data_IF_685656218733
#
_entry.id   IF_685656218733
#
_cell.length_a   1.000
_cell.length_b   1.000
_cell.length_c   1.000
_cell.angle_alpha   90.00
_cell.angle_beta   90.00
_cell.angle_gamma   90.00
#
_symmetry.space_group_name_H-M   'P 1'
#
loop_
_entity.id
_entity.type
_entity.pdbx_description
1 polymer ?
#
# COMPACT_ATOMS: atom_id res chain seq x y z
N UNK A 1 -12.72 30.58 -16.26
CA UNK A 1 -13.22 30.17 -15.08
C UNK A 1 -14.08 28.70 -15.38
N UNK A 2 -14.43 27.94 -16.64
CA UNK A 2 -15.56 26.85 -16.33
C UNK A 2 -13.84 25.82 -16.78
N UNK A 3 -13.23 26.05 -17.21
CA UNK A 3 -11.73 25.29 -17.56
C UNK A 3 -10.62 25.44 -16.14
N UNK A 4 -10.81 26.13 -15.46
CA UNK A 4 -9.91 25.65 -13.83
C UNK A 4 -10.85 25.09 -12.53
N UNK A 5 -12.24 25.08 -13.33
CA UNK A 5 -13.17 24.39 -11.63
C UNK A 5 -12.65 22.84 -12.33
N UNK A 6 -13.25 23.05 -13.67
CA UNK A 6 -12.47 21.27 -14.38
C UNK A 6 -11.46 20.69 -14.20
N UNK A 7 -10.77 21.44 -13.93
CA UNK A 7 -8.94 21.17 -13.50
C UNK A 7 -8.71 20.59 -12.61
N UNK A 8 -9.20 21.67 -11.67
CA UNK A 8 -9.22 21.31 -10.46
C UNK A 8 -10.46 19.93 -9.41
N UNK A 9 -11.48 19.87 -9.84
CA UNK A 9 -11.70 18.76 -10.00
C UNK A 9 -11.51 17.33 -10.62
N UNK A 10 -10.94 17.60 -11.77
CA UNK A 10 -9.74 16.37 -12.04
C UNK A 10 -9.06 16.04 -11.09
N UNK A 11 -8.01 16.56 -10.72
CA UNK A 11 -7.33 17.02 -9.85
C UNK A 11 -7.62 16.34 -8.30
N UNK A 12 -8.62 16.56 -7.84
CA UNK A 12 -9.68 16.00 -6.82
C UNK A 12 -9.98 14.52 -6.59
N UNK A 13 -9.87 14.31 -7.43
CA UNK A 13 -10.70 13.12 -7.87
C UNK A 13 -9.30 11.99 -8.24
N UNK A 14 -8.32 12.72 -9.02
CA UNK A 14 -7.36 11.76 -8.96
C UNK A 14 -6.53 11.55 -8.04
N UNK A 15 -6.32 12.39 -6.86
CA UNK A 15 -5.57 12.49 -6.06
C UNK A 15 -6.33 11.07 -4.48
N UNK A 16 -7.89 11.69 -4.51
CA UNK A 16 -9.05 10.66 -4.03
C UNK A 16 -9.01 9.31 -4.50
N UNK A 17 -9.17 8.81 -5.70
CA UNK A 17 -8.07 7.84 -6.55
C UNK A 17 -6.94 7.04 -5.81
N UNK A 18 -5.87 7.62 -5.97
CA UNK A 18 -4.67 7.18 -5.87
C UNK A 18 -4.97 6.80 -4.41
N UNK A 19 -4.49 7.78 -3.39
CA UNK A 19 -4.92 7.59 -1.89
C UNK A 19 -6.24 6.16 -1.72
N UNK A 20 -7.59 6.12 -2.64
CA UNK A 20 -8.22 4.98 -2.28
C UNK A 20 -7.25 3.70 -2.30
N UNK A 21 -7.17 3.97 -3.80
CA UNK A 21 -6.01 2.51 -4.14
C UNK A 21 -4.78 2.25 -3.10
N UNK A 22 -4.16 3.35 -2.39
CA UNK A 22 -3.37 2.98 -1.74
C UNK A 22 -3.66 2.09 -0.06
N UNK A 23 -4.93 2.84 0.05
CA UNK A 23 -5.41 2.86 1.39
C UNK A 23 -6.50 1.05 1.10
N UNK A 24 -6.43 0.78 0.11
CA UNK A 24 -7.05 -0.88 -0.44
C UNK A 24 -5.57 -1.80 -0.37
N UNK A 25 -4.48 -1.62 -1.19
CA UNK A 25 -3.81 -2.26 -1.61
C UNK A 25 -3.17 -3.35 -0.15
N UNK A 26 -2.12 -1.96 0.68
CA UNK A 26 -1.75 -2.17 2.09
C UNK A 26 -2.55 -2.96 2.73
N UNK A 27 -3.16 -3.34 3.23
CA UNK A 27 -4.22 -3.85 4.52
C UNK A 27 -4.84 -4.74 3.23
N UNK A 28 -5.26 -5.18 2.22
CA UNK A 28 -5.47 -6.65 0.88
C UNK A 28 -4.56 -7.09 1.50
N UNK A 29 -2.86 -6.90 0.70
CA UNK A 29 -1.88 -7.60 1.60
C UNK A 29 -1.76 -8.29 2.51
N UNK A 30 -1.34 -7.31 3.67
CA UNK A 30 -1.62 -7.83 4.88
C UNK A 30 -2.55 -9.39 5.26
N UNK A 31 -3.99 -8.96 5.20
CA UNK A 31 -4.63 -9.43 5.06
C UNK A 31 -4.68 -10.64 4.69
N UNK A 32 -4.57 -10.98 3.00
CA UNK A 32 -4.29 -12.14 2.52
C UNK A 32 -2.70 -12.89 2.90
N UNK A 33 -1.53 -12.52 3.12
CA UNK A 33 -0.29 -12.73 3.75
C UNK A 33 -1.14 -13.82 4.79
N UNK A 34 -1.42 -12.93 5.69
CA UNK A 34 -2.07 -13.73 6.80
C UNK A 34 -2.23 -15.22 7.15
N UNK A 35 -3.47 -15.51 5.81
CA UNK A 35 -3.57 -16.73 5.19
C UNK A 35 -2.97 -17.62 4.29
N UNK A 36 -1.99 -17.10 3.60
CA UNK A 36 -0.72 -17.87 2.81
C UNK A 36 0.28 -17.78 3.74
N UNK A 37 0.27 -17.62 4.88
CA UNK A 37 1.55 -18.25 6.25
C UNK A 37 1.76 -20.23 5.89
N UNK A 38 0.77 -20.79 5.63
CA UNK A 38 0.79 -22.28 6.52
C UNK A 38 1.52 -22.42 4.90
N UNK A 39 0.99 -21.97 3.41
CA UNK A 39 1.66 -22.59 2.52
C UNK A 39 3.13 -22.13 1.72
N UNK A 40 3.18 -20.52 2.45
CA UNK A 40 4.43 -20.36 2.58
C UNK A 40 5.95 -21.18 3.52
N UNK A 41 5.30 -21.30 4.79
CA UNK A 41 5.83 -22.98 5.78
C UNK A 41 6.24 -22.99 4.74
N UNK A 42 4.98 -24.17 4.14
CA UNK A 42 5.53 -25.49 3.62
C UNK A 42 6.11 -25.43 2.33
N UNK A 43 6.41 -24.66 1.40
CA UNK A 43 7.34 -24.19 0.42
C UNK A 43 8.81 -23.96 1.15
N UNK A 44 8.73 -22.86 2.19
CA UNK A 44 10.34 -22.34 2.14
C UNK A 44 10.45 -23.69 3.04
N UNK A 45 9.96 -24.23 4.14
CA UNK A 45 10.81 -25.17 5.07
C UNK A 45 10.80 -24.07 6.28
N UNK A 46 9.59 -23.27 6.62
CA UNK A 46 9.66 -22.66 7.38
C UNK A 46 9.28 -23.00 8.65
N UNK A 47 9.98 -22.94 10.14
CA UNK A 47 9.50 -22.76 11.20
C UNK A 47 8.13 -21.72 11.64
N UNK A 48 7.19 -21.93 12.25
CA UNK A 48 6.35 -20.85 13.27
C UNK A 48 6.84 -19.40 13.57
N UNK A 49 8.31 -19.79 14.09
CA UNK A 49 8.73 -18.38 14.61
C UNK A 49 9.06 -17.73 13.15
N UNK A 50 9.87 -17.95 12.58
CA UNK A 50 10.31 -17.54 11.53
C UNK A 50 8.82 -17.05 10.10
N UNK A 51 7.91 -17.47 10.62
CA UNK A 51 6.11 -17.06 9.74
C UNK A 51 5.93 -16.13 10.50
N UNK A 52 6.04 -15.79 12.14
CA UNK A 52 5.61 -14.67 13.13
C UNK A 52 6.61 -13.87 12.08
N UNK A 53 7.81 -13.55 11.94
CA UNK A 53 8.53 -12.83 11.94
C UNK A 53 8.12 -12.08 10.07
N UNK A 54 7.40 -12.77 9.27
CA UNK A 54 7.14 -12.59 7.90
C UNK A 54 6.07 -11.26 8.04
N UNK A 55 5.11 -11.68 9.15
CA UNK A 55 4.23 -10.54 9.89
C UNK A 55 4.53 -9.48 10.38
N UNK A 56 5.47 -9.84 11.55
CA UNK A 56 5.91 -9.03 12.70
C UNK A 56 7.07 -7.83 12.02
N UNK A 57 7.99 -8.27 10.81
CA UNK A 57 8.64 -7.41 10.50
C UNK A 57 7.98 -5.97 9.96
N UNK A 58 6.99 -6.53 8.82
CA UNK A 58 6.34 -5.43 8.06
C UNK A 58 5.49 -4.47 8.63
N UNK A 59 4.82 -5.16 10.07
CA UNK A 59 4.33 -4.38 11.13
C UNK A 59 5.02 -3.63 11.73
N UNK A 60 5.73 -4.24 12.34
CA UNK A 60 7.21 -3.28 13.32
C UNK A 60 7.49 -1.83 12.33
N UNK A 61 8.14 -2.37 11.62
CA UNK A 61 9.10 -1.40 10.72
C UNK A 61 8.04 -0.12 10.48
N UNK A 62 6.92 -0.42 9.81
CA UNK A 62 5.80 0.00 9.17
C UNK A 62 4.77 1.10 10.23
N UNK A 63 5.06 0.85 11.95
CA UNK A 63 4.91 1.48 13.23
C UNK A 63 6.35 2.19 13.55
N UNK A 64 7.30 1.65 13.20
CA UNK A 64 8.35 2.48 13.61
C UNK A 64 8.65 3.85 12.56
N UNK A 65 8.22 3.94 11.42
CA UNK A 65 8.61 4.56 10.71
C UNK A 65 7.63 5.42 10.36
N UNK A 66 6.26 5.54 10.37
CA UNK A 66 5.05 6.12 10.08
C UNK A 66 5.28 7.51 10.78
N UNK A 67 5.95 7.69 11.92
CA UNK A 67 5.47 9.67 12.25
C UNK A 67 6.96 9.76 11.12
N UNK A 68 7.96 9.28 11.38
CA UNK A 68 9.18 10.05 11.07
C UNK A 68 8.54 10.29 9.70
N UNK A 69 8.10 9.80 8.68
CA UNK A 69 7.82 9.82 7.28
C UNK A 69 6.65 10.89 7.26
N UNK A 70 5.58 10.48 8.39
CA UNK A 70 4.59 11.85 8.47
C UNK A 70 5.26 13.39 8.47
N UNK A 71 6.62 13.13 9.19
CA UNK A 71 7.21 14.33 9.40
C UNK A 71 7.81 14.74 8.46
N UNK A 72 8.46 14.22 7.48
CA UNK A 72 9.49 14.06 6.65
C UNK A 72 8.47 14.66 5.18
N UNK A 73 7.50 14.03 4.89
CA UNK A 73 6.20 14.17 4.16
C UNK A 73 5.83 15.97 4.13
N UNK A 74 6.18 16.32 5.54
CA UNK A 74 5.72 17.90 5.76
C UNK A 74 6.92 19.05 5.26
N UNK A 75 8.30 18.10 5.65
CA UNK A 75 9.64 19.00 4.87
C UNK A 75 10.01 19.43 3.73
N UNK A 76 9.66 18.06 3.15
CA UNK A 76 10.29 17.80 1.73
C UNK A 76 8.82 17.28 0.29
N UNK A 77 8.00 17.45 0.79
CA UNK A 77 6.65 18.07 0.05
C UNK A 77 5.93 16.35 0.32
N UNK A 78 4.78 16.01 0.55
CA UNK A 78 3.73 14.78 0.96
C UNK A 78 3.61 13.72 -0.04
N UNK A 79 3.62 14.50 -1.28
CA UNK A 79 3.22 14.38 -2.46
C UNK A 79 4.71 13.28 -2.89
N UNK A 80 5.40 13.22 -2.93
CA UNK A 80 7.02 13.57 -2.87
C UNK A 80 7.55 12.31 -2.49
N UNK A 81 7.17 12.47 -0.95
CA UNK A 81 7.28 11.05 -0.07
C UNK A 81 6.47 9.73 -0.37
N UNK A 82 4.68 9.85 -0.29
CA UNK A 82 4.49 9.06 -1.36
C UNK A 82 4.22 8.47 -2.31
N UNK A 83 4.85 9.10 -3.52
CA UNK A 83 5.20 8.77 -4.54
C UNK A 83 6.55 7.98 -4.50
N UNK A 84 7.41 8.15 -3.87
CA UNK A 84 8.48 7.07 -3.24
C UNK A 84 7.98 6.04 -2.74
N UNK A 85 7.16 6.57 -1.29
CA UNK A 85 6.41 4.79 -0.49
C UNK A 85 5.67 4.06 -1.73
N UNK A 86 4.77 4.50 -2.88
CA UNK A 86 4.34 3.80 -3.81
C UNK A 86 5.07 3.09 -4.51
N UNK A 87 6.41 3.45 -5.50
CA UNK A 87 7.02 2.70 -5.44
C UNK A 87 7.89 2.07 -4.86
N UNK A 88 8.22 2.22 -4.06
CA UNK A 88 9.46 1.24 -3.05
C UNK A 88 8.26 -0.05 -2.74
N UNK A 89 6.90 0.61 -2.13
CA UNK A 89 6.41 -0.89 -2.01
C UNK A 89 5.97 -1.63 -3.19
N UNK A 90 5.57 -1.17 -4.12
CA UNK A 90 5.44 -2.06 -5.49
C UNK A 90 6.82 -2.94 -6.22
N UNK A 91 7.67 -2.14 -5.84
CA UNK A 91 9.07 -2.90 -5.89
C UNK A 91 9.22 -4.03 -5.47
N UNK A 92 9.45 -3.89 -3.83
CA UNK A 92 9.11 -4.95 -2.88
C UNK A 92 8.49 -5.96 -3.16
N UNK A 93 7.07 -5.46 -3.67
CA UNK A 93 5.96 -6.49 -3.73
C UNK A 93 6.40 -7.13 -5.26
N UNK A 94 6.99 -6.53 -6.14
CA UNK A 94 7.68 -7.33 -6.82
C UNK A 94 8.66 -8.41 -7.16
N UNK A 95 9.88 -7.70 -5.82
CA UNK A 95 10.94 -8.83 -5.47
C UNK A 95 10.95 -9.85 -4.94
N UNK A 96 9.45 -9.81 -4.22
CA UNK A 96 8.73 -11.11 -3.23
C UNK A 96 8.83 -12.22 -4.33
N UNK A 97 7.87 -12.22 -5.41
CA UNK A 97 7.91 -13.00 -6.38
C UNK A 97 9.04 -14.05 -6.46
N UNK A 98 10.13 -13.70 -6.50
CA UNK A 98 11.73 -14.13 -6.72
C UNK A 98 12.55 -14.69 -5.16
N UNK A 99 11.52 -14.36 -3.86
CA UNK A 99 11.91 -15.20 -2.91
C UNK A 99 11.96 -16.81 -2.86
N UNK A 100 13.11 -16.89 -2.42
CA UNK A 100 13.87 -18.33 -2.76
C UNK A 100 13.62 -19.07 -1.01
N UNK A 101 14.04 -17.69 -0.15
CA UNK A 101 13.85 -18.29 1.55
C UNK A 101 13.57 -17.24 2.28
N UNK A 102 13.33 -17.77 3.62
CA UNK A 102 12.11 -17.36 4.75
C UNK A 102 13.09 -15.70 4.68
N UNK A 103 14.14 -15.88 5.17
CA UNK A 103 15.24 -14.60 5.09
C UNK A 103 14.90 -13.66 3.97
N UNK A 104 14.89 -14.06 3.23
CA UNK A 104 14.99 -12.99 1.51
C UNK A 104 13.20 -12.59 2.13
N UNK A 105 12.33 -13.45 2.29
CA UNK A 105 10.96 -13.20 2.14
C UNK A 105 10.76 -11.59 3.52
N UNK A 106 11.34 -12.27 4.84
CA UNK A 106 11.64 -11.22 6.08
C UNK A 106 12.20 -9.51 5.82
N UNK A 107 13.11 -9.69 4.92
CA UNK A 107 14.27 -8.48 4.53
C UNK A 107 13.09 -7.65 3.91
N UNK A 108 12.50 -8.06 2.43
CA UNK A 108 11.59 -8.00 1.50
C UNK A 108 10.22 -7.22 2.37
N UNK A 109 9.51 -8.19 3.48
CA UNK A 109 8.90 -7.02 4.23
C UNK A 109 9.24 -6.19 4.98
N UNK A 110 10.29 -5.82 5.57
CA UNK A 110 10.65 -4.91 6.16
C UNK A 110 10.78 -3.73 5.28
N UNK A 111 11.64 -4.17 3.78
CA UNK A 111 10.87 -3.05 3.09
C UNK A 111 9.55 -2.25 2.57
N UNK A 112 8.78 -3.60 2.65
CA UNK A 112 7.57 -3.20 2.51
C UNK A 112 6.86 -2.14 3.66
N UNK A 113 7.12 -2.90 4.78
CA UNK A 113 6.74 -1.83 5.90
C UNK A 113 7.08 -0.37 5.69
N UNK A 114 8.44 -0.09 5.70
CA UNK A 114 9.34 1.01 5.04
C UNK A 114 8.39 1.91 4.36
N UNK A 115 7.95 1.46 2.82
CA UNK A 115 7.16 1.87 2.24
C UNK A 115 5.84 1.90 2.27
N UNK A 116 5.44 1.46 3.34
CA UNK A 116 3.58 1.64 3.65
C UNK A 116 4.16 2.37 4.55
N UNK A 117 4.21 3.11 5.35
CA UNK A 117 4.83 3.92 6.83
C UNK A 117 4.92 5.33 5.80
N UNK A 118 5.34 5.23 4.64
CA UNK A 118 5.90 6.60 3.73
C UNK A 118 4.08 7.05 3.21
N UNK A 119 3.33 6.16 2.51
CA UNK A 119 2.16 5.94 2.26
C UNK A 119 1.06 6.26 3.13
N UNK A 120 0.86 5.57 4.19
CA UNK A 120 0.27 5.63 5.27
C UNK A 120 0.51 7.55 6.15
N UNK A 121 1.76 7.46 6.61
CA UNK A 121 2.18 8.44 7.29
C UNK A 121 2.06 9.98 6.19
N UNK A 122 1.66 9.98 4.71
CA UNK A 122 1.48 11.29 4.23
C UNK A 122 0.23 11.13 3.28
N UNK A 123 -1.19 10.10 3.49
CA UNK A 123 -2.04 9.80 2.52
C UNK A 123 -2.93 10.46 3.38
N UNK A 124 -3.12 10.67 4.49
CA UNK A 124 -4.28 11.44 5.42
C UNK A 124 -4.15 12.77 4.89
N UNK A 125 -2.80 13.16 5.23
CA UNK A 125 -2.89 14.44 5.25
C UNK A 125 -2.79 15.13 3.47
N UNK A 126 -2.51 14.55 2.68
CA UNK A 126 -2.58 14.93 1.02
C UNK A 126 -4.57 15.09 0.79
N UNK A 127 -5.34 13.82 1.85
CA UNK A 127 -6.33 14.41 1.32
C UNK A 127 -6.86 15.12 2.27
N UNK A 128 -6.39 15.63 3.42
CA UNK A 128 -6.94 16.70 4.21
C UNK A 128 -6.38 18.17 3.39
N UNK A 129 -5.63 18.16 2.63
CA UNK A 129 -4.35 19.75 1.96
C UNK A 129 -5.57 19.50 1.06
N UNK A 130 -6.21 18.69 -0.03
CA UNK A 130 -6.62 19.11 -1.68
C UNK A 130 -8.43 19.33 -0.94
N UNK A 131 -8.90 18.21 0.27
CA UNK A 131 -10.13 18.83 -0.11
C UNK A 131 -10.79 19.66 1.26
N UNK A 132 -11.91 20.67 1.07
CA UNK A 132 -12.33 21.43 1.58
C UNK A 132 -13.03 21.20 3.09
N UNK A 133 -12.87 21.90 4.04
CA UNK A 133 -13.81 21.28 5.28
C UNK A 133 -14.82 20.53 4.97
N UNK A 134 -15.57 20.80 4.28
CA UNK A 134 -17.17 20.02 4.20
C UNK A 134 -17.05 18.92 3.11
N UNK A 135 -16.07 18.76 2.70
CA UNK A 135 -15.55 17.96 1.71
C UNK A 135 -14.88 16.49 2.45
N UNK A 136 -13.95 16.86 3.12
CA UNK A 136 -13.10 16.11 4.04
C UNK A 136 -13.97 14.55 4.68
N UNK A 137 -14.94 15.00 5.09
CA UNK A 137 -15.66 13.88 5.70
C UNK A 137 -16.07 12.69 4.77
N UNK A 138 -16.39 12.93 3.52
CA UNK A 138 -16.93 11.89 2.80
C UNK A 138 -15.35 11.55 2.08
N UNK A 139 -14.09 12.01 1.85
CA UNK A 139 -12.97 11.42 1.25
C UNK A 139 -12.30 10.86 1.97
N UNK A 140 -12.27 11.14 3.54
CA UNK A 140 -11.61 10.15 4.50
C UNK A 140 -12.88 8.74 4.55
N UNK A 141 -14.01 8.78 4.56
CA UNK A 141 -14.67 7.89 4.60
C UNK A 141 -15.10 6.72 3.44
N UNK A 142 -14.55 7.47 2.21
CA UNK A 142 -13.78 6.60 1.17
C UNK A 142 -12.70 5.78 1.42
N UNK A 143 -11.92 6.57 1.71
CA UNK A 143 -10.50 6.05 2.36
C UNK A 143 -10.34 5.06 3.20
N UNK A 144 -11.22 5.11 4.40
CA UNK A 144 -11.63 4.10 5.51
C UNK A 144 -12.33 3.02 5.10
N UNK A 145 -12.95 3.40 4.14
CA UNK A 145 -14.54 1.78 3.85
C UNK A 145 -12.95 1.41 2.86
N UNK A 146 -12.30 1.63 1.86
CA UNK A 146 -11.13 0.96 1.04
C UNK A 146 -10.38 -0.08 1.56
N UNK A 147 -9.95 0.59 2.98
CA UNK A 147 -9.08 0.09 3.81
C UNK A 147 -9.87 -1.53 4.38
N UNK A 148 -11.03 -1.17 4.88
CA UNK A 148 -11.78 -2.50 5.21
C UNK A 148 -12.34 -3.13 4.74
N UNK A 149 -12.52 -2.61 2.60
CA UNK A 149 -12.59 -3.63 1.37
C UNK A 149 -11.48 -4.43 1.53
N UNK A 150 -10.36 -3.94 1.62
CA UNK A 150 -8.97 -4.41 1.44
C UNK A 150 -9.10 -5.77 2.58
N UNK A 151 -9.34 -5.39 4.05
CA UNK A 151 -9.14 -6.34 5.10
C UNK A 151 -9.92 -7.49 5.07
N UNK A 152 -11.02 -7.55 4.32
CA UNK A 152 -11.95 -8.33 4.52
C UNK A 152 -12.08 -8.77 2.76
N UNK A 153 -11.63 -8.65 1.77
CA UNK A 153 -11.68 -8.93 0.69
C UNK A 153 -10.15 -10.22 0.73
N UNK A 154 -9.27 -9.61 1.65
CA UNK A 154 -7.99 -10.52 1.15
C UNK A 154 -8.03 -11.60 1.33
N UNK A 155 -8.80 -12.13 3.07
CA UNK A 155 -9.01 -13.85 2.97
C UNK A 155 -9.60 -14.70 1.86
N UNK A 156 -10.56 -13.76 1.07
CA UNK A 156 -11.19 -14.65 0.25
C UNK A 156 -10.63 -14.46 -0.92
N UNK A 157 -10.08 -13.05 -1.61
CA UNK A 157 -9.15 -13.51 -2.72
C UNK A 157 -7.71 -13.57 -2.47
N UNK A 158 -7.27 -13.80 -1.49
CA UNK A 158 -5.92 -14.47 -1.29
C UNK A 158 -5.82 -15.97 -1.10
N UNK A 159 -7.10 -16.29 -0.66
CA UNK A 159 -7.25 -17.51 -0.46
C UNK A 159 -7.20 -18.32 -1.37
N UNK A 160 -8.38 -17.88 -2.59
CA UNK A 160 -8.49 -18.25 -3.53
C UNK A 160 -6.97 -18.61 -4.26
N UNK A 161 -6.47 -17.18 -4.33
CA UNK A 161 -4.96 -16.66 -5.17
C UNK A 161 -3.91 -18.16 -4.52
N UNK A 162 -3.82 -17.81 -3.30
CA UNK A 162 -2.87 -19.07 -2.88
C UNK A 162 -2.96 -20.39 -2.98
N UNK A 163 -4.54 -21.29 -3.19
CA UNK A 163 -5.42 -21.94 -3.38
C UNK A 163 -4.89 -22.65 -4.49
N UNK A 164 -5.13 -21.84 -5.99
CA UNK A 164 -5.12 -22.52 -6.83
C UNK A 164 -3.62 -22.07 -7.68
N UNK A 165 -3.17 -20.69 -7.13
CA UNK A 165 -1.99 -20.35 -7.88
C UNK A 165 -0.52 -20.08 -6.85
N UNK A 166 -0.22 -20.91 -5.92
CA UNK A 166 0.05 -20.42 -4.75
C UNK A 166 0.75 -19.20 -4.04
N UNK A 167 1.28 -18.78 -2.93
CA UNK A 167 0.81 -18.03 -2.52
C UNK A 167 1.71 -16.61 -2.83
N UNK A 168 2.84 -16.67 -3.95
CA UNK A 168 3.48 -16.25 -5.06
C UNK A 168 2.49 -14.87 -5.62
N UNK A 169 1.10 -15.74 -6.39
CA UNK A 169 0.26 -14.54 -6.39
C UNK A 169 -0.60 -13.66 -5.76
N UNK A 170 -0.90 -13.49 -4.74
CA UNK A 170 -0.77 -12.22 -4.30
C UNK A 170 -0.29 -11.38 -4.48
N UNK A 171 0.95 -11.40 -4.46
CA UNK A 171 2.06 -10.11 -4.56
C UNK A 171 2.02 -10.05 -6.16
N UNK A 172 1.91 -10.70 -7.04
CA UNK A 172 1.60 -10.69 -8.42
C UNK A 172 0.84 -9.83 -8.71
N UNK A 173 -0.60 -10.24 -8.46
CA UNK A 173 -1.78 -9.56 -8.12
C UNK A 173 -1.83 -7.97 -7.93
N UNK A 174 -1.20 -7.76 -6.81
CA UNK A 174 -1.06 -6.37 -6.65
C UNK A 174 0.27 -5.57 -6.96
N UNK A 175 0.85 -6.18 -8.28
CA UNK A 175 2.18 -5.25 -8.87
C UNK A 175 0.91 -4.46 -9.50
N UNK A 176 0.25 -4.99 -10.40
CA UNK A 176 0.08 -3.76 -11.56
C UNK A 176 -1.21 -2.88 -10.60
N UNK A 177 -1.50 -3.02 -9.80
CA UNK A 177 -2.18 -1.49 -9.33
C UNK A 177 -1.06 -0.62 -8.43
N UNK A 178 -0.48 -0.90 -7.90
CA UNK A 178 0.83 -0.55 -8.19
C UNK A 178 1.41 0.52 -9.13
N UNK A 179 1.39 0.00 -10.28
CA UNK A 179 1.82 0.70 -11.33
C UNK A 179 0.65 1.25 -11.96
N UNK A 180 -0.61 1.24 -11.99
CA UNK A 180 -1.66 2.11 -12.24
C UNK A 180 -1.39 3.01 -11.54
N UNK A 181 -1.33 3.42 -9.99
CA UNK A 181 -1.18 4.08 -8.96
C UNK A 181 -0.02 5.35 -9.43
N UNK A 182 0.95 4.59 -9.35
CA UNK A 182 1.96 5.51 -9.92
C UNK A 182 2.32 5.85 -11.45
N UNK A 183 1.39 5.58 -12.28
CA UNK A 183 0.74 6.32 -13.63
C UNK A 183 0.16 7.03 -13.53
N UNK A 184 -0.99 7.17 -12.26
CA UNK A 184 -1.70 8.25 -12.06
C UNK A 184 -1.58 8.99 -11.61
N UNK A 185 -0.11 8.85 -10.87
CA UNK A 185 -0.05 10.07 -9.77
C UNK A 185 1.11 11.10 -10.85
N UNK A 186 1.90 10.28 -11.59
CA UNK A 186 2.48 11.00 -13.15
C UNK A 186 2.01 11.86 -13.32
N UNK A 187 0.99 11.45 -14.52
CA UNK A 187 -0.03 11.76 -15.01
C UNK A 187 -0.86 13.63 -14.74
N UNK A 188 -1.70 13.06 -13.47
CA UNK A 188 -2.72 13.49 -13.20
C UNK A 188 -2.07 14.49 -11.44
N UNK A 189 -1.16 14.30 -11.33
CA UNK A 189 -1.06 14.95 -10.15
C UNK A 189 0.13 15.84 -10.67
N UNK A 190 0.50 16.53 -10.84
CA UNK A 190 1.16 17.86 -11.30
C UNK A 190 1.55 18.16 -10.52
N UNK A 191 3.14 18.47 -10.59
CA UNK A 191 4.25 19.66 -9.14
C UNK A 191 3.51 20.80 -9.10
N UNK A 192 3.41 20.65 -7.88
CA UNK A 192 3.37 22.37 -7.19
C UNK A 192 5.16 22.39 -7.13
#
# INVERSE_FOLDING_TARGET
MNSELSESNSFKKSVLLVSTFAAFLVPFLTSAVNLALPSIGKELHANAISLGWVISSFILTSAIFLLPFGRLGDIIGRKKVFTIGILLFTLSTFLILFAHSIISLIILRIFQGFSSAMIFGTSMAILTSVFQPGERGRAIGINITATYLGLSLGPVIGGLLTHYLGWRSIFAFLVPFGIISLILIQRKIKTE
#
